data_IF_927799392626
#
_entry.id   IF_927799392626
#
_cell.length_a   1.000
_cell.length_b   1.000
_cell.length_c   1.000
_cell.angle_alpha   90.00
_cell.angle_beta   90.00
_cell.angle_gamma   90.00
#
_symmetry.space_group_name_H-M   'P 1'
#
loop_
_entity.id
_entity.type
_entity.pdbx_description
1 polymer ?
#
# COMPACT_ATOMS: atom_id res chain seq x y z
N UNK A 1 -68.20 10.65 -58.04
CA UNK A 1 -67.38 9.67 -57.45
C UNK A 1 -66.25 10.42 -56.62
N UNK A 2 -65.94 10.13 -55.40
CA UNK A 2 -64.63 11.03 -54.82
C UNK A 2 -63.37 10.05 -55.02
N UNK A 3 -62.73 10.87 -56.10
CA UNK A 3 -61.01 10.24 -56.06
C UNK A 3 -60.60 10.28 -54.73
N UNK A 4 -59.89 9.28 -54.11
CA UNK A 4 -58.82 9.55 -52.93
C UNK A 4 -57.69 9.63 -53.57
N UNK A 5 -57.08 10.70 -53.02
CA UNK A 5 -55.79 11.43 -53.34
C UNK A 5 -55.10 10.04 -52.53
N UNK A 6 -54.28 9.35 -52.81
CA UNK A 6 -53.30 7.78 -52.99
C UNK A 6 -52.38 8.66 -52.34
N UNK A 7 -52.50 9.33 -50.97
CA UNK A 7 -50.86 9.30 -50.58
C UNK A 7 -50.23 7.97 -49.75
N UNK A 8 -49.60 7.62 -50.74
CA UNK A 8 -48.59 6.97 -50.59
C UNK A 8 -47.69 7.39 -49.26
N UNK A 9 -47.82 7.00 -48.39
CA UNK A 9 -47.32 7.42 -47.01
C UNK A 9 -45.48 6.89 -47.71
N UNK A 10 -45.03 7.66 -48.48
CA UNK A 10 -43.24 7.31 -48.17
C UNK A 10 -42.60 7.42 -46.87
N UNK A 11 -42.17 6.11 -46.79
CA UNK A 11 -41.29 5.98 -45.70
C UNK A 11 -40.15 7.05 -45.88
N UNK A 12 -39.44 7.84 -45.07
CA UNK A 12 -38.62 8.59 -45.61
C UNK A 12 -37.08 7.92 -45.80
N UNK A 13 -36.52 8.20 -47.43
CA UNK A 13 -35.49 7.33 -47.28
C UNK A 13 -34.55 7.02 -46.20
N UNK A 14 -34.17 5.83 -46.33
CA UNK A 14 -33.00 5.35 -45.60
C UNK A 14 -32.28 6.60 -45.37
N UNK A 15 -31.80 7.29 -44.74
CA UNK A 15 -30.42 8.47 -44.73
C UNK A 15 -28.79 7.39 -44.97
N UNK A 16 -28.93 6.19 -44.45
CA UNK A 16 -27.73 5.51 -44.71
C UNK A 16 -27.47 5.37 -46.60
N UNK A 17 -28.73 5.23 -46.98
CA UNK A 17 -28.82 5.13 -48.97
C UNK A 17 -27.96 5.79 -49.73
N UNK A 18 -27.66 7.32 -49.32
CA UNK A 18 -27.67 8.41 -49.42
C UNK A 18 -26.47 9.51 -49.16
N UNK A 19 -26.31 8.70 -47.63
CA UNK A 19 -24.94 9.81 -47.17
C UNK A 19 -23.93 8.49 -46.56
N UNK A 20 -22.73 8.98 -46.58
CA UNK A 20 -21.44 7.74 -46.11
C UNK A 20 -21.19 9.25 -45.16
N UNK A 21 -20.74 8.23 -43.71
CA UNK A 21 -20.31 8.99 -42.14
C UNK A 21 -19.23 8.24 -41.81
N UNK A 22 -18.56 9.14 -41.73
CA UNK A 22 -17.07 8.52 -41.14
C UNK A 22 -16.35 9.49 -39.60
N UNK A 23 -16.12 8.69 -38.87
CA UNK A 23 -15.43 8.98 -37.84
C UNK A 23 -13.89 9.28 -37.31
N UNK A 24 -13.66 10.96 -37.88
CA UNK A 24 -12.02 11.56 -37.40
C UNK A 24 -11.24 11.44 -36.30
N UNK A 25 -12.10 10.88 -34.80
CA UNK A 25 -11.65 11.37 -34.27
C UNK A 25 -10.72 10.23 -33.86
N UNK A 26 -9.63 10.30 -32.91
CA UNK A 26 -8.44 9.48 -32.34
C UNK A 26 -8.21 10.04 -30.59
N UNK A 27 -8.47 8.77 -30.02
CA UNK A 27 -7.64 9.10 -28.91
C UNK A 27 -6.82 10.14 -28.23
N UNK A 28 -6.44 10.67 -27.10
CA UNK A 28 -4.96 11.29 -26.99
C UNK A 28 -4.22 10.78 -26.96
N UNK A 29 -3.19 10.79 -28.01
CA UNK A 29 -1.78 10.09 -27.66
C UNK A 29 -1.65 9.07 -28.87
N UNK A 30 -2.58 8.92 -29.47
CA UNK A 30 -2.78 7.89 -30.68
C UNK A 30 -1.79 8.77 -31.74
N UNK A 31 -0.96 7.48 -32.36
CA UNK A 31 -0.31 8.05 -33.43
C UNK A 31 -0.84 8.52 -34.76
N UNK A 32 -0.53 9.52 -35.09
CA UNK A 32 -1.17 10.13 -36.39
C UNK A 32 -0.92 9.30 -37.91
N UNK A 33 0.05 8.40 -37.69
CA UNK A 33 0.49 7.50 -39.04
C UNK A 33 -0.41 6.69 -38.66
N UNK A 34 -0.35 5.94 -37.72
CA UNK A 34 -1.42 4.57 -37.17
C UNK A 34 -2.59 4.77 -37.76
N UNK A 35 -3.20 3.68 -38.39
CA UNK A 35 -5.10 3.10 -38.69
C UNK A 35 -4.91 2.64 -37.03
N UNK A 36 -6.48 3.03 -37.11
CA UNK A 36 -7.17 2.33 -35.80
C UNK A 36 -6.92 1.02 -36.14
N UNK A 37 -7.42 -0.56 -35.05
CA UNK A 37 -7.58 -1.42 -35.07
C UNK A 37 -8.79 -1.46 -36.10
N UNK A 38 -8.31 -2.72 -36.63
CA UNK A 38 -10.01 -3.21 -37.65
C UNK A 38 -11.29 -3.31 -37.00
N UNK A 39 -10.88 -3.65 -35.81
CA UNK A 39 -11.83 -3.77 -34.54
C UNK A 39 -12.92 -2.80 -34.15
N UNK A 40 -12.33 -1.78 -34.14
CA UNK A 40 -12.45 -0.83 -34.18
C UNK A 40 -13.40 -0.12 -34.86
N UNK A 41 -12.86 -0.34 -36.07
CA UNK A 41 -13.54 0.20 -37.03
C UNK A 41 -15.16 -0.46 -37.46
N UNK A 42 -14.88 -1.81 -37.43
CA UNK A 42 -15.93 -2.12 -37.34
C UNK A 42 -17.08 -1.94 -36.29
N UNK A 43 -16.85 -1.53 -35.23
CA UNK A 43 -17.65 -1.48 -33.87
C UNK A 43 -18.30 0.13 -34.11
N UNK A 44 -16.90 0.88 -34.58
CA UNK A 44 -17.88 2.13 -35.14
C UNK A 44 -19.02 2.50 -36.14
N UNK A 45 -18.24 1.74 -37.04
CA UNK A 45 -19.53 1.41 -38.29
C UNK A 45 -21.21 1.06 -37.56
N UNK A 46 -21.22 -0.11 -36.69
CA UNK A 46 -22.27 -0.60 -36.00
C UNK A 46 -23.23 0.58 -35.54
N UNK A 47 -22.28 1.45 -34.52
CA UNK A 47 -22.96 2.82 -34.05
C UNK A 47 -23.25 3.91 -35.17
N UNK A 48 -22.73 3.68 -36.44
CA UNK A 48 -23.08 5.03 -37.04
C UNK A 48 -23.93 4.22 -38.01
N UNK A 49 -24.24 3.33 -38.09
CA UNK A 49 -25.35 2.24 -39.00
C UNK A 49 -26.74 2.37 -37.66
N UNK A 50 -26.47 2.24 -36.54
CA UNK A 50 -27.62 2.59 -35.40
C UNK A 50 -27.99 3.84 -35.31
N UNK A 51 -27.23 4.73 -36.02
CA UNK A 51 -27.68 5.84 -35.55
C UNK A 51 -28.44 6.28 -36.86
N UNK A 52 -27.86 6.06 -38.19
CA UNK A 52 -28.33 5.93 -39.68
C UNK A 52 -29.85 5.84 -39.18
N UNK A 53 -30.15 4.43 -38.91
CA UNK A 53 -30.92 3.63 -38.58
C UNK A 53 -32.15 4.17 -37.41
N UNK A 54 -31.74 5.05 -37.10
CA UNK A 54 -32.83 5.91 -35.75
C UNK A 54 -32.66 4.98 -34.94
N UNK A 55 -32.35 4.30 -34.57
CA UNK A 55 -31.66 2.74 -33.11
C UNK A 55 -30.87 4.04 -32.25
N UNK A 56 -30.08 4.82 -32.57
CA UNK A 56 -29.17 5.14 -31.65
C UNK A 56 -29.46 7.12 -31.38
N UNK A 57 -29.83 7.53 -30.62
CA UNK A 57 -29.98 9.27 -30.36
C UNK A 57 -28.92 9.53 -30.34
N UNK A 58 -29.21 10.89 -31.35
CA UNK A 58 -27.99 11.66 -31.21
C UNK A 58 -27.16 11.99 -29.82
N UNK A 59 -27.96 12.39 -29.34
CA UNK A 59 -27.24 12.80 -27.47
C UNK A 59 -26.73 11.69 -27.03
N UNK A 60 -26.96 11.15 -27.35
CA UNK A 60 -25.63 9.24 -26.78
C UNK A 60 -24.48 9.19 -28.02
N UNK A 61 -24.62 9.81 -29.07
CA UNK A 61 -23.93 9.04 -30.21
C UNK A 61 -22.55 9.29 -30.22
N UNK A 62 -22.04 10.62 -29.71
CA UNK A 62 -20.45 11.09 -28.91
C UNK A 62 -20.00 10.03 -28.44
N UNK A 63 -20.99 9.62 -27.10
CA UNK A 63 -19.85 9.14 -26.35
C UNK A 63 -19.99 7.78 -26.76
N UNK A 64 -21.30 6.68 -27.25
CA UNK A 64 -20.94 5.49 -27.93
C UNK A 64 -19.68 5.62 -28.73
N UNK A 65 -19.84 6.19 -29.88
CA UNK A 65 -18.72 6.38 -31.06
C UNK A 65 -17.46 6.62 -29.74
N UNK A 66 -17.23 7.44 -28.72
CA UNK A 66 -16.06 7.48 -27.93
C UNK A 66 -15.27 5.71 -27.58
N UNK A 67 -16.94 5.15 -26.83
CA UNK A 67 -16.90 3.95 -25.96
C UNK A 67 -16.11 2.67 -27.14
N UNK A 68 -17.07 2.92 -28.03
CA UNK A 68 -16.21 1.68 -29.74
C UNK A 68 -15.08 2.20 -30.11
N UNK A 69 -14.52 3.14 -30.16
CA UNK A 69 -13.00 3.56 -30.06
C UNK A 69 -11.72 2.90 -28.98
N UNK A 70 -12.62 3.52 -27.72
CA UNK A 70 -11.57 3.14 -26.58
C UNK A 70 -11.48 1.68 -26.08
N UNK A 71 -12.76 1.11 -25.79
CA UNK A 71 -13.30 -0.26 -25.55
C UNK A 71 -12.59 -1.26 -26.65
N UNK A 72 -12.16 -1.40 -27.42
CA UNK A 72 -11.53 -1.67 -28.85
C UNK A 72 -10.33 -1.84 -29.64
N UNK A 73 -9.48 -0.86 -28.37
CA UNK A 73 -8.09 -0.68 -28.82
C UNK A 73 -7.37 -2.34 -27.90
N UNK A 74 -6.42 -2.93 -28.60
CA UNK A 74 -5.95 -4.18 -28.65
C UNK A 74 -4.63 -3.96 -27.57
N UNK A 75 -3.89 -3.09 -27.63
CA UNK A 75 -2.90 -2.55 -27.18
C UNK A 75 -2.71 -1.13 -26.63
N UNK A 76 -1.65 -1.05 -25.47
CA UNK A 76 -1.20 0.21 -24.98
C UNK A 76 -1.77 0.34 -23.79
N UNK A 77 -2.01 1.31 -23.16
CA UNK A 77 -2.34 1.78 -21.92
C UNK A 77 -4.16 3.24 -22.28
N UNK A 78 -5.37 2.64 -22.05
CA UNK A 78 -6.29 3.32 -22.01
C UNK A 78 -6.50 3.79 -21.18
N UNK A 79 -6.78 5.32 -20.98
CA UNK A 79 -7.04 6.15 -19.51
C UNK A 79 -7.83 7.02 -19.63
N UNK A 80 -9.12 7.10 -19.73
CA UNK A 80 -10.11 8.04 -19.57
C UNK A 80 -10.75 8.51 -21.32
N UNK A 81 -9.81 9.67 -22.09
CA UNK A 81 -9.75 9.45 -23.63
C UNK A 81 -8.69 9.61 -24.08
N UNK A 82 -7.45 9.09 -23.33
CA UNK A 82 -6.03 9.71 -23.74
C UNK A 82 -5.50 8.11 -23.80
N UNK A 83 -4.55 7.57 -24.91
CA UNK A 83 -3.89 6.47 -24.95
C UNK A 83 -2.40 6.96 -24.47
N UNK A 84 -1.71 5.61 -24.22
CA UNK A 84 -0.32 5.57 -23.95
C UNK A 84 0.05 4.20 -24.36
N UNK A 85 1.69 4.58 -25.17
CA UNK A 85 2.32 3.06 -25.40
C UNK A 85 2.89 2.19 -24.39
N UNK A 86 2.78 0.64 -24.51
CA UNK A 86 2.62 0.04 -23.37
C UNK A 86 4.15 0.40 -22.73
N UNK A 87 5.22 1.18 -23.37
CA UNK A 87 6.36 1.34 -23.17
C UNK A 87 6.65 2.26 -21.89
N UNK A 88 5.44 3.03 -21.74
CA UNK A 88 5.40 4.35 -21.39
C UNK A 88 4.69 4.65 -19.80
N UNK A 89 4.85 3.39 -19.20
CA UNK A 89 4.40 3.36 -17.63
C UNK A 89 4.16 4.47 -16.86
N UNK A 90 5.32 5.22 -17.38
CA UNK A 90 5.23 6.09 -15.98
C UNK A 90 4.46 7.58 -16.86
N UNK A 91 4.27 7.69 -18.10
CA UNK A 91 2.92 8.72 -18.99
C UNK A 91 2.16 8.38 -18.64
N UNK A 92 1.43 6.58 -18.71
CA UNK A 92 0.33 6.15 -18.38
C UNK A 92 0.21 6.75 -17.27
N UNK A 93 0.95 6.54 -16.13
CA UNK A 93 1.02 6.96 -14.33
C UNK A 93 0.29 8.27 -13.96
N UNK A 94 0.69 9.57 -15.13
CA UNK A 94 0.73 10.65 -14.75
C UNK A 94 -0.63 11.01 -16.00
N UNK A 95 -1.41 10.29 -16.28
CA UNK A 95 -3.07 9.80 -16.18
C UNK A 95 -3.65 10.36 -15.50
N UNK A 96 -3.29 9.96 -14.48
CA UNK A 96 -3.83 9.42 -13.40
C UNK A 96 -3.59 10.43 -12.03
N UNK A 97 -5.10 10.54 -11.57
CA UNK A 97 -5.14 11.23 -9.96
C UNK A 97 -4.52 10.58 -8.87
N UNK A 98 -3.31 10.79 -7.79
CA UNK A 98 -3.03 9.91 -7.07
C UNK A 98 -2.14 9.93 -6.40
N UNK A 99 -1.87 9.56 -4.64
CA UNK A 99 -1.06 9.72 -3.99
C UNK A 99 0.74 8.88 -4.51
N UNK A 100 1.61 9.40 -3.98
CA UNK A 100 3.31 8.83 -4.65
C UNK A 100 3.35 7.25 -4.38
N UNK A 101 2.52 6.72 -3.18
CA UNK A 101 2.39 5.01 -3.09
C UNK A 101 1.29 4.63 -4.08
N UNK A 102 0.29 5.55 -4.29
CA UNK A 102 -0.48 5.01 -5.18
C UNK A 102 -0.08 4.54 -6.26
N UNK A 103 1.23 5.24 -6.97
CA UNK A 103 1.52 5.90 -8.02
C UNK A 103 3.01 4.52 -8.19
N UNK A 104 3.23 4.69 -7.09
CA UNK A 104 4.24 3.34 -7.02
C UNK A 104 3.31 1.97 -7.10
N UNK A 105 2.69 1.88 -6.34
CA UNK A 105 1.54 0.37 -6.17
C UNK A 105 1.23 0.09 -7.82
N UNK A 106 0.72 1.46 -8.31
CA UNK A 106 0.17 1.40 -9.66
C UNK A 106 1.22 0.34 -10.96
N UNK A 107 2.52 1.15 -10.67
CA UNK A 107 3.55 1.17 -11.63
C UNK A 107 4.09 -0.75 -11.48
N UNK A 108 3.78 -1.11 -9.85
CA UNK A 108 4.40 -2.59 -9.38
C UNK A 108 3.32 -3.46 -10.13
N UNK A 109 1.97 -2.76 -10.09
CA UNK A 109 0.72 -4.19 -10.72
C UNK A 109 0.94 -3.87 -11.88
N UNK A 110 1.27 -2.95 -13.14
CA UNK A 110 1.24 -2.80 -14.52
C UNK A 110 2.57 -3.75 -15.07
N UNK A 111 3.75 -3.70 -14.40
CA UNK A 111 4.91 -4.21 -14.63
C UNK A 111 4.53 -6.00 -14.35
N UNK A 112 3.78 -6.27 -13.34
CA UNK A 112 3.31 -7.83 -13.39
C UNK A 112 2.02 -8.23 -14.32
N UNK A 113 1.23 -7.07 -14.10
CA UNK A 113 0.39 -6.99 -16.15
C UNK A 113 0.98 -7.78 -17.14
N UNK A 114 2.32 -7.20 -17.41
CA UNK A 114 3.20 -7.22 -18.64
C UNK A 114 3.82 -8.79 -18.31
N UNK A 115 4.34 -8.33 -17.43
CA UNK A 115 5.03 -10.06 -16.74
C UNK A 115 4.21 -11.03 -17.59
N UNK A 116 2.80 -11.33 -17.08
CA UNK A 116 1.85 -12.56 -17.09
C UNK A 116 1.56 -12.12 -18.40
N UNK A 117 1.51 -11.45 -19.55
CA UNK A 117 0.87 -10.91 -20.83
C UNK A 117 -0.79 -10.84 -20.49
N UNK A 118 -1.24 -10.14 -19.57
CA UNK A 118 -2.58 -10.07 -18.82
C UNK A 118 -3.04 -8.59 -19.20
N UNK A 119 -4.32 -8.22 -19.86
CA UNK A 119 -5.16 -7.17 -19.83
C UNK A 119 -5.69 -7.15 -18.79
N UNK A 120 -6.33 -5.94 -19.11
CA UNK A 120 -7.43 -5.62 -18.39
C UNK A 120 -8.31 -4.56 -18.28
N UNK A 121 -9.76 -3.98 -17.96
CA UNK A 121 -10.88 -3.13 -18.02
C UNK A 121 -11.12 -2.82 -16.53
N UNK A 122 -10.71 -1.68 -16.47
CA UNK A 122 -11.39 -1.09 -15.06
C UNK A 122 -12.33 -0.34 -15.97
N UNK A 123 -13.64 -0.36 -14.82
CA UNK A 123 -14.64 0.66 -14.73
C UNK A 123 -14.57 1.88 -14.41
N UNK A 124 -15.60 2.60 -14.34
CA UNK A 124 -15.86 3.82 -13.49
C UNK A 124 -15.79 3.61 -11.53
N UNK A 125 -16.86 2.30 -11.23
CA UNK A 125 -16.27 2.08 -10.17
C UNK A 125 -15.50 1.53 -9.24
N UNK A 126 -14.18 1.16 -10.56
CA UNK A 126 -13.47 0.41 -9.81
C UNK A 126 -13.60 -1.42 -9.75
N UNK A 127 -14.11 -1.51 -10.74
CA UNK A 127 -14.72 -3.06 -10.94
C UNK A 127 -13.44 -3.36 -11.95
N UNK A 128 -12.88 -4.64 -12.33
CA UNK A 128 -12.41 -5.38 -13.36
C UNK A 128 -12.53 -6.18 -13.85
N UNK A 129 -12.45 -6.11 -15.19
CA UNK A 129 -12.44 -7.21 -16.23
C UNK A 129 -11.64 -7.62 -16.57
N UNK A 130 -11.01 -9.22 -16.51
CA UNK A 130 -9.52 -9.36 -16.88
C UNK A 130 -9.66 -9.96 -18.18
N UNK A 131 -8.87 -9.81 -19.15
CA UNK A 131 -8.38 -10.14 -20.75
C UNK A 131 -7.48 -11.07 -20.83
N UNK A 132 -7.95 -12.28 -21.55
CA UNK A 132 -7.67 -13.25 -21.47
C UNK A 132 -6.29 -13.25 -22.66
N UNK A 133 -6.62 -12.50 -23.75
CA UNK A 133 -5.64 -12.61 -24.75
C UNK A 133 -5.67 -11.02 -25.89
N UNK A 134 -5.65 -10.02 -24.70
CA UNK A 134 -5.02 -8.86 -24.69
C UNK A 134 -3.98 -8.09 -23.38
N UNK A 135 -3.41 -7.45 -23.74
CA UNK A 135 -2.30 -7.27 -22.98
C UNK A 135 -2.80 -5.44 -22.74
N UNK A 136 -3.90 -4.87 -23.10
CA UNK A 136 -4.04 -3.74 -23.06
C UNK A 136 -4.77 -3.44 -21.51
N UNK A 137 -4.18 -2.12 -20.92
CA UNK A 137 -5.24 -2.03 -19.73
C UNK A 137 -6.22 -0.73 -19.94
N UNK A 138 -7.12 -1.08 -19.89
CA UNK A 138 -8.25 0.16 -19.96
C UNK A 138 -8.50 0.39 -18.68
N UNK A 139 -8.85 1.85 -18.43
CA UNK A 139 -9.10 2.55 -17.16
C UNK A 139 -10.57 3.36 -17.47
N UNK A 140 -11.61 3.30 -17.24
CA UNK A 140 -12.46 4.59 -17.53
C UNK A 140 -12.54 5.83 -16.52
N UNK A 141 -11.83 5.57 -15.18
CA UNK A 141 -11.86 6.03 -14.14
C UNK A 141 -9.94 7.00 -14.19
N UNK A 142 -10.10 8.40 -14.16
CA UNK A 142 -8.49 9.01 -14.41
C UNK A 142 -8.12 8.90 -12.58
N UNK A 143 -8.48 8.07 -11.37
CA UNK A 143 -7.97 7.69 -10.59
C UNK A 143 -7.22 6.57 -10.21
N UNK A 144 -5.85 6.56 -9.69
CA UNK A 144 -5.38 5.45 -9.03
C UNK A 144 -6.37 4.98 -7.80
N UNK A 145 -6.68 5.31 -7.15
CA UNK A 145 -7.55 4.57 -6.27
C UNK A 145 -8.81 3.11 -7.03
N UNK A 146 -9.58 3.72 -7.94
CA UNK A 146 -10.38 2.72 -8.49
C UNK A 146 -9.53 1.81 -9.47
N UNK A 147 -8.29 2.02 -10.11
CA UNK A 147 -7.67 0.88 -10.65
C UNK A 147 -6.86 0.09 -9.69
N UNK A 148 -6.38 0.31 -8.30
CA UNK A 148 -6.25 -0.41 -7.25
C UNK A 148 -6.84 -1.12 -6.59
N UNK A 149 -8.54 -0.38 -6.28
CA UNK A 149 -9.56 -0.76 -5.94
C UNK A 149 -9.72 -1.99 -7.52
N UNK A 150 -9.64 -2.09 -8.44
CA UNK A 150 -9.92 -3.27 -9.31
C UNK A 150 -8.83 -4.13 -9.25
N UNK A 151 -7.94 -4.11 -9.35
CA UNK A 151 -6.58 -4.87 -8.99
C UNK A 151 -6.30 -5.65 -7.69
N UNK A 152 -6.95 -5.26 -6.52
CA UNK A 152 -6.69 -5.67 -5.54
C UNK A 152 -6.48 -6.94 -4.92
N UNK A 153 -7.87 -7.11 -5.53
CA UNK A 153 -8.21 -8.36 -5.71
C UNK A 153 -7.12 -10.31 -5.91
N UNK A 154 -6.20 -9.65 -7.30
CA UNK A 154 -5.27 -10.68 -7.72
C UNK A 154 -3.85 -9.92 -6.93
N UNK A 155 -3.49 -9.22 -7.14
CA UNK A 155 -2.75 -8.40 -6.95
C UNK A 155 -1.97 -7.44 -5.18
N UNK A 156 -3.13 -7.43 -4.95
CA UNK A 156 -2.77 -6.83 -3.57
C UNK A 156 -2.03 -7.40 -2.22
N UNK A 157 -2.10 -9.07 -2.32
CA UNK A 157 -1.19 -9.90 -1.73
C UNK A 157 0.33 -10.04 -1.52
N UNK A 158 0.75 -10.22 -3.35
CA UNK A 158 1.95 -10.13 -3.78
C UNK A 158 2.24 -8.50 -3.20
N UNK A 159 2.11 -7.52 -3.99
CA UNK A 159 2.43 -6.27 -3.51
C UNK A 159 3.17 -6.37 -1.96
N UNK A 160 2.00 -6.47 -1.06
CA UNK A 160 2.40 -6.38 0.12
C UNK A 160 3.54 -7.45 0.35
N UNK A 161 4.29 -8.44 -0.12
CA UNK A 161 5.38 -9.09 0.12
C UNK A 161 6.48 -8.38 -0.54
N UNK A 162 5.78 -8.51 -1.85
CA UNK A 162 7.10 -7.17 -2.26
C UNK A 162 7.72 -5.98 -1.46
N UNK A 163 6.40 -5.55 -0.61
CA UNK A 163 6.82 -4.68 0.05
C UNK A 163 7.42 -4.40 1.65
N UNK A 164 7.63 -6.25 1.78
CA UNK A 164 8.28 -6.68 2.88
C UNK A 164 7.66 -7.32 4.17
N UNK A 165 6.20 -7.08 3.55
CA UNK A 165 5.31 -7.81 4.82
C UNK A 165 5.36 -9.24 4.76
N UNK A 166 5.73 -9.84 5.95
CA UNK A 166 5.64 -11.39 6.26
C UNK A 166 4.25 -11.82 5.85
N UNK A 167 4.26 -13.24 5.39
CA UNK A 167 2.58 -14.21 5.24
C UNK A 167 1.73 -13.91 5.49
N UNK A 168 1.71 -13.91 6.43
CA UNK A 168 0.80 -13.91 8.04
C UNK A 168 0.19 -12.54 8.02
N UNK A 169 0.81 -11.54 7.54
CA UNK A 169 0.62 -9.65 7.83
C UNK A 169 0.23 -9.44 6.63
N UNK A 170 1.17 -9.51 5.72
CA UNK A 170 0.57 -9.70 4.30
C UNK A 170 -1.07 -10.31 4.13
N UNK A 171 -1.56 -11.15 4.24
CA UNK A 171 -2.64 -12.07 4.01
C UNK A 171 -3.47 -11.56 4.89
N UNK A 172 -3.65 -10.69 6.12
CA UNK A 172 -4.60 -10.40 7.17
C UNK A 172 -5.03 -8.74 6.93
N UNK A 173 -3.67 -7.99 6.00
CA UNK A 173 -4.13 -6.50 5.94
C UNK A 173 -4.70 -6.78 4.21
N UNK A 174 -4.34 -7.88 3.13
CA UNK A 174 -5.27 -7.95 2.27
C UNK A 174 -6.58 -8.14 2.32
N UNK A 175 -6.62 -8.96 3.00
CA UNK A 175 -8.20 -9.48 3.34
C UNK A 175 -8.82 -8.38 4.19
N UNK A 176 -8.66 -7.57 5.00
CA UNK A 176 -9.23 -6.75 5.42
C UNK A 176 -9.34 -5.95 4.03
N UNK A 177 -8.75 -5.18 3.61
CA UNK A 177 -8.51 -4.68 2.57
C UNK A 177 -9.63 -4.90 2.12
N UNK A 178 -10.04 -5.65 1.35
CA UNK A 178 -11.03 -6.90 0.52
C UNK A 178 -12.03 -6.27 1.29
N UNK A 179 -12.80 -6.81 2.19
CA UNK A 179 -13.96 -6.46 3.10
C UNK A 179 -14.11 -5.48 3.82
N UNK A 180 -13.63 -4.27 3.90
CA UNK A 180 -13.29 -3.02 4.50
C UNK A 180 -12.88 -2.10 3.80
N UNK A 181 -12.70 -1.93 2.57
CA UNK A 181 -12.42 -1.02 1.58
C UNK A 181 -12.09 0.28 2.35
N UNK A 182 -10.78 0.98 2.42
CA UNK A 182 -10.78 2.48 3.05
C UNK A 182 -9.71 2.88 1.33
N UNK A 183 -10.00 3.98 1.59
CA UNK A 183 -9.06 4.47 0.37
C UNK A 183 -7.68 4.38 0.58
N UNK A 184 -7.21 4.44 -0.66
CA UNK A 184 -5.68 3.21 -0.73
C UNK A 184 -4.65 4.33 -0.76
N UNK A 185 -4.74 5.68 -0.83
CA UNK A 185 -3.70 6.44 -0.37
C UNK A 185 -2.81 6.37 1.17
N UNK A 186 -4.22 6.77 2.17
CA UNK A 186 -4.07 6.69 3.52
C UNK A 186 -3.62 5.25 3.61
N UNK A 187 -4.17 3.83 3.22
CA UNK A 187 -4.03 2.75 3.83
C UNK A 187 -2.38 1.99 3.05
N UNK A 188 -2.12 2.80 1.91
CA UNK A 188 -0.85 2.21 1.69
C UNK A 188 0.16 3.15 2.53
N UNK A 189 0.15 4.40 2.80
CA UNK A 189 0.81 5.23 3.78
C UNK A 189 0.67 4.86 5.22
N UNK A 190 -0.34 3.64 5.44
CA UNK A 190 -0.06 3.51 7.02
C UNK A 190 0.48 1.90 6.93
N UNK A 191 0.56 1.07 6.13
CA UNK A 191 1.17 0.07 6.09
C UNK A 191 2.69 0.54 5.58
N UNK A 192 3.35 1.12 4.90
CA UNK A 192 4.30 1.96 4.50
C UNK A 192 5.32 2.48 5.92
N UNK A 193 4.20 2.70 6.81
CA UNK A 193 4.68 3.50 7.80
C UNK A 193 5.07 2.47 9.03
N UNK A 194 4.22 1.09 9.33
CA UNK A 194 3.98 0.22 9.95
C UNK A 194 5.34 -0.48 9.75
N UNK A 195 5.28 -0.72 8.57
CA UNK A 195 6.38 -1.40 8.13
C UNK A 195 7.69 -0.90 8.42
N UNK A 196 7.96 0.38 8.14
CA UNK A 196 9.26 1.48 8.41
C UNK A 196 9.36 1.25 9.70
N UNK A 197 8.57 1.02 10.65
CA UNK A 197 8.27 1.01 12.85
C UNK A 197 8.81 -0.21 12.97
N UNK A 198 8.65 -1.48 12.21
CA UNK A 198 8.60 -2.56 12.44
C UNK A 198 10.29 -3.00 11.90
N UNK A 199 10.61 -2.50 11.26
CA UNK A 199 12.44 -2.40 10.67
C UNK A 199 13.02 -2.20 11.36
N UNK A 200 12.50 -0.67 12.16
CA UNK A 200 13.31 0.17 12.49
C UNK A 200 13.37 -0.75 14.18
N UNK A 201 12.26 -1.27 14.86
CA UNK A 201 12.25 -2.17 15.81
C UNK A 201 13.08 -3.39 15.55
N UNK A 202 13.48 -3.99 14.48
CA UNK A 202 13.80 -5.34 13.94
C UNK A 202 15.46 -5.15 13.98
N UNK A 203 15.87 -4.04 14.23
CA UNK A 203 17.28 -3.64 14.58
C UNK A 203 17.96 -3.60 15.57
N UNK A 204 16.88 -3.84 17.17
CA UNK A 204 17.34 -4.48 18.03
C UNK A 204 17.44 -5.91 18.51
N UNK A 205 18.50 -6.46 18.79
CA UNK A 205 19.01 -7.59 19.07
C UNK A 205 17.61 -8.42 20.10
N UNK A 206 17.19 -9.69 19.57
CA UNK A 206 16.02 -10.18 20.14
C UNK A 206 14.54 -9.43 20.35
N UNK A 207 14.44 -8.79 19.02
CA UNK A 207 13.61 -8.22 19.46
C UNK A 207 12.17 -9.04 19.21
N UNK A 208 12.51 -10.43 18.62
CA UNK A 208 11.32 -11.55 18.76
C UNK A 208 11.57 -12.63 19.08
N UNK A 209 12.07 -12.40 20.19
CA UNK A 209 12.51 -13.56 20.77
C UNK A 209 12.33 -13.23 22.45
N UNK A 210 11.63 -14.71 23.41
CA UNK A 210 11.05 -14.53 24.61
C UNK A 210 12.49 -14.41 25.46
N UNK A 211 12.70 -13.40 26.48
CA UNK A 211 14.02 -13.12 27.10
C UNK A 211 13.52 -13.75 27.99
N UNK A 212 13.76 -14.58 28.95
CA UNK A 212 13.34 -14.64 30.60
C UNK A 212 13.57 -14.16 31.44
N UNK A 213 12.84 -13.91 32.89
CA UNK A 213 14.10 -13.07 33.71
C UNK A 213 14.04 -11.25 33.74
N UNK A 214 14.68 -11.40 34.92
CA UNK A 214 15.36 -9.78 34.82
C UNK A 214 15.59 -8.90 33.53
N UNK A 215 16.63 -9.84 32.53
CA UNK A 215 16.77 -9.62 31.04
C UNK A 215 15.58 -9.08 30.44
N UNK A 216 14.47 -10.19 31.11
CA UNK A 216 13.53 -10.19 29.75
C UNK A 216 12.40 -8.60 30.05
N UNK A 217 12.81 -8.71 31.30
CA UNK A 217 11.81 -7.39 31.55
C UNK A 217 12.43 -5.93 31.16
N UNK A 218 13.74 -5.86 31.19
CA UNK A 218 14.45 -4.91 30.81
C UNK A 218 14.57 -4.96 29.12
N UNK A 219 14.54 -5.63 28.32
CA UNK A 219 13.68 -5.76 27.05
C UNK A 219 12.96 -5.66 26.77
N UNK A 220 11.86 -5.75 27.52
CA UNK A 220 10.40 -5.74 27.46
C UNK A 220 9.99 -3.95 27.21
N UNK A 221 11.31 -3.46 28.56
CA UNK A 221 10.97 -1.74 28.59
C UNK A 221 11.58 -1.16 27.32
N UNK A 222 12.67 -1.84 26.74
CA UNK A 222 13.42 -1.05 25.73
C UNK A 222 12.26 -1.55 24.66
N UNK A 223 11.66 -2.47 24.25
CA UNK A 223 10.81 -2.70 22.98
C UNK A 223 9.73 -2.09 23.05
N UNK A 224 8.92 -1.78 23.96
CA UNK A 224 7.86 -0.85 24.58
C UNK A 224 8.34 0.78 24.86
N UNK A 225 9.11 0.75 24.95
CA UNK A 225 9.64 2.87 24.50
C UNK A 225 10.13 2.63 22.98
N UNK A 226 10.20 1.83 21.82
CA UNK A 226 10.35 2.05 20.79
C UNK A 226 9.44 1.78 19.99
N UNK A 227 8.25 1.08 20.25
CA UNK A 227 6.78 0.74 19.92
C UNK A 227 5.92 1.86 20.46
N UNK A 228 6.20 2.16 21.11
CA UNK A 228 4.85 2.95 22.00
C UNK A 228 5.40 4.44 22.95
N UNK A 229 6.60 4.44 22.65
CA UNK A 229 7.54 5.84 23.22
C UNK A 229 7.99 5.63 24.77
N UNK A 230 8.68 6.31 25.39
CA UNK A 230 9.24 6.48 26.51
C UNK A 230 8.87 6.35 27.75
N UNK A 231 7.35 7.86 27.37
CA UNK A 231 6.22 7.85 27.99
C UNK A 231 5.18 6.45 28.69
N UNK A 232 4.72 5.52 27.60
CA UNK A 232 4.41 3.86 28.19
C UNK A 232 5.05 3.18 28.29
N UNK A 233 6.65 3.08 28.22
CA UNK A 233 7.41 2.44 28.62
C UNK A 233 7.66 3.01 30.16
N UNK A 234 7.69 3.97 31.02
CA UNK A 234 7.86 4.67 32.09
C UNK A 234 6.39 3.91 32.78
N UNK A 235 5.40 4.21 32.49
CA UNK A 235 4.30 4.01 33.15
C UNK A 235 4.47 2.56 33.31
N UNK A 236 4.60 1.47 32.27
CA UNK A 236 5.29 -0.20 32.74
C UNK A 236 5.95 0.16 33.85
N UNK A 237 7.04 0.53 33.59
CA UNK A 237 7.79 0.69 34.83
C UNK A 237 7.77 0.59 36.32
N UNK A 238 6.45 1.59 36.24
CA UNK A 238 6.12 1.98 37.80
C UNK A 238 5.52 0.46 38.06
N UNK A 239 4.59 0.02 37.19
CA UNK A 239 4.10 -1.34 37.51
C UNK A 239 4.53 -2.58 37.78
N UNK A 240 5.87 -2.37 37.72
CA UNK A 240 7.00 -3.70 38.17
C UNK A 240 6.91 -3.69 39.10
N UNK A 241 6.24 -4.66 40.09
CA UNK A 241 6.17 -4.73 41.28
C UNK A 241 5.90 -6.44 41.78
N UNK A 242 6.12 -7.46 40.98
CA UNK A 242 6.12 -9.04 40.98
C UNK A 242 7.07 -9.42 42.32
N UNK A 243 8.36 -8.49 42.48
CA UNK A 243 9.32 -9.16 43.08
C UNK A 243 9.94 -7.77 43.50
N UNK A 244 11.12 -7.90 44.58
CA UNK A 244 11.90 -7.03 44.85
C UNK A 244 12.72 -6.28 43.60
N UNK A 245 13.17 -7.74 42.93
CA UNK A 245 14.33 -7.69 42.07
C UNK A 245 13.64 -7.00 40.40
N UNK A 246 11.96 -7.17 40.14
CA UNK A 246 11.67 -7.08 38.94
C UNK A 246 11.39 -5.20 39.55
N UNK A 247 10.66 -4.88 40.71
CA UNK A 247 10.86 -3.39 40.80
C UNK A 247 12.15 -2.79 41.11
N UNK A 248 13.24 -3.57 41.32
CA UNK A 248 14.06 -2.76 41.49
C UNK A 248 14.84 -2.84 39.86
N UNK A 249 14.37 -3.52 38.58
CA UNK A 249 14.74 -2.94 37.35
C UNK A 249 13.53 -1.62 37.00
N UNK A 250 12.13 -1.75 37.54
CA UNK A 250 11.44 -0.43 36.95
C UNK A 250 12.15 0.99 37.33
N UNK A 251 12.80 0.66 38.98
CA UNK A 251 13.28 1.56 39.36
C UNK A 251 14.51 1.98 38.57
N UNK A 252 15.25 1.24 38.08
CA UNK A 252 16.45 2.10 37.47
C UNK A 252 16.71 2.30 36.21
N UNK A 253 15.10 1.39 35.21
CA UNK A 253 14.48 2.10 34.19
C UNK A 253 14.06 3.37 34.40
N UNK A 254 13.07 4.31 35.21
CA UNK A 254 12.64 5.30 35.52
C UNK A 254 13.97 6.55 35.91
N UNK A 255 15.02 6.11 36.47
CA UNK A 255 16.36 6.36 37.14
C UNK A 255 17.74 6.99 36.20
N UNK A 256 17.12 6.04 34.82
CA UNK A 256 18.22 5.92 33.51
C UNK A 256 17.39 7.43 33.05
N UNK A 257 16.20 7.70 32.77
CA UNK A 257 15.55 8.51 32.27
C UNK A 257 15.25 9.66 33.07
N UNK A 258 15.88 10.05 34.57
CA UNK A 258 15.65 10.75 35.07
C UNK A 258 14.21 11.06 35.59
N UNK A 259 13.51 9.94 35.91
CA UNK A 259 11.92 10.11 35.86
C UNK A 259 11.85 9.69 37.63
N UNK A 260 12.90 9.64 38.79
CA UNK A 260 13.08 9.30 39.97
C UNK A 260 12.18 10.04 41.11
N UNK A 261 12.30 11.17 40.66
CA UNK A 261 11.47 12.46 41.62
C UNK A 261 10.29 12.17 41.36
N UNK A 262 9.34 12.09 42.36
CA UNK A 262 7.91 11.84 42.61
C UNK A 262 7.35 10.37 42.46
N UNK A 263 7.95 9.35 41.82
CA UNK A 263 7.96 8.10 41.37
C UNK A 263 8.49 7.32 42.96
N UNK A 264 9.62 7.55 43.50
CA UNK A 264 10.00 6.96 44.63
C UNK A 264 8.80 5.97 45.57
N UNK A 265 7.52 6.87 46.24
CA UNK A 265 6.68 6.32 46.80
C UNK A 265 6.48 4.88 46.23
N UNK A 266 6.50 4.20 44.81
CA UNK A 266 5.92 3.46 44.28
C UNK A 266 6.68 2.27 44.62
N UNK A 267 7.69 2.42 45.10
CA UNK A 267 9.12 1.31 45.23
C UNK A 267 9.61 1.54 46.85
N UNK A 268 10.13 -0.07 47.18
CA UNK A 268 10.92 -0.28 48.35
C UNK A 268 12.43 0.14 48.29
N UNK A 269 12.34 0.61 49.92
CA UNK A 269 14.36 0.90 49.63
C UNK A 269 14.87 0.02 49.07
N UNK A 270 15.01 -1.15 49.73
CA UNK A 270 15.61 -2.20 48.88
C UNK A 270 15.56 -2.59 47.30
N UNK A 271 14.24 -2.36 46.74
CA UNK A 271 14.18 -1.67 45.22
C UNK A 271 15.06 -0.73 44.86
N UNK A 272 14.95 0.28 45.47
CA UNK A 272 15.72 1.36 44.99
C UNK A 272 17.16 1.56 45.04
N UNK A 273 17.66 1.03 46.32
CA UNK A 273 18.96 0.48 46.71
C UNK A 273 19.89 -0.59 45.42
N UNK A 274 19.08 -1.65 45.18
CA UNK A 274 19.55 -2.24 44.46
C UNK A 274 19.32 -2.05 42.37
N UNK A 275 18.13 -1.32 41.85
CA UNK A 275 17.97 -0.68 40.79
C UNK A 275 19.20 0.43 40.77
N UNK A 276 19.32 1.37 41.73
CA UNK A 276 20.60 2.56 41.56
C UNK A 276 21.77 1.69 40.78
N UNK A 277 22.04 0.23 41.41
CA UNK A 277 23.28 -0.27 41.02
C UNK A 277 23.21 -0.58 39.54
N UNK A 278 22.40 -0.26 39.03
CA UNK A 278 21.79 -1.08 37.65
C UNK A 278 21.77 -0.15 37.01
N UNK A 279 21.30 1.62 36.89
CA UNK A 279 21.53 2.51 36.33
C UNK A 279 22.28 2.76 35.13
N UNK A 280 23.32 2.83 35.78
CA UNK A 280 25.29 2.83 34.51
C UNK A 280 24.63 1.79 33.79
N UNK A 281 24.52 0.58 33.86
CA UNK A 281 24.32 -0.98 32.71
C UNK A 281 22.95 -0.13 31.62
N UNK A 282 22.16 0.12 32.25
CA UNK A 282 20.91 0.48 32.00
C UNK A 282 20.81 1.61 31.03
N UNK A 283 21.31 2.64 31.13
CA UNK A 283 22.05 3.69 30.25
C UNK A 283 22.88 3.46 29.12
N UNK A 284 23.53 2.64 29.23
CA UNK A 284 24.36 1.95 28.06
C UNK A 284 23.82 1.21 27.42
N UNK A 285 22.87 0.73 27.87
CA UNK A 285 21.80 -0.36 26.91
C UNK A 285 20.78 0.47 26.01
N UNK A 286 20.45 1.45 26.48
CA UNK A 286 19.43 2.62 26.32
C UNK A 286 20.17 3.45 25.20
N UNK A 287 21.20 3.76 25.45
CA UNK A 287 22.37 4.68 24.47
C UNK A 287 22.46 3.71 23.20
N UNK A 288 22.64 2.23 23.08
CA UNK A 288 22.38 1.55 22.37
C UNK A 288 21.35 1.12 21.38
N UNK A 289 20.48 1.09 21.88
CA UNK A 289 19.27 1.09 22.00
C UNK A 289 18.79 2.42 20.38
N UNK A 290 18.72 3.38 21.39
CA UNK A 290 18.68 4.82 20.82
C UNK A 290 19.91 4.83 19.25
N UNK A 291 20.71 4.53 19.07
CA UNK A 291 21.44 4.40 18.03
C UNK A 291 20.87 3.41 16.72
N UNK A 292 20.54 2.53 17.11
CA UNK A 292 19.84 1.41 16.60
C UNK A 292 18.38 1.93 16.22
N UNK A 293 17.87 2.07 17.16
CA UNK A 293 16.99 2.94 16.32
C UNK A 293 17.11 4.56 15.81
N UNK A 294 17.75 4.74 15.69
CA UNK A 294 18.04 6.11 14.55
C UNK A 294 17.63 6.01 13.56
N UNK A 295 17.32 6.98 12.69
CA UNK A 295 17.20 7.55 11.36
C UNK A 295 18.30 7.51 10.82
N UNK A 296 19.54 8.13 11.47
CA UNK A 296 20.98 7.72 10.86
C UNK A 296 21.51 6.82 10.87
N UNK A 297 20.92 5.46 10.93
CA UNK A 297 21.24 3.87 11.65
C UNK A 297 22.61 3.62 10.12
N UNK A 298 23.49 3.10 10.93
CA UNK A 298 24.58 3.21 9.95
C UNK A 298 24.79 1.54 10.37
N UNK A 299 24.62 0.15 9.85
CA UNK A 299 24.61 -1.14 9.74
C UNK A 299 26.50 -1.66 10.12
N UNK A 300 27.16 -0.54 9.59
CA UNK A 300 28.83 -0.78 9.91
C UNK A 300 29.05 -0.70 11.73
N UNK A 301 28.23 0.35 12.10
CA UNK A 301 28.31 0.52 13.43
C UNK A 301 28.32 -0.36 14.41
N UNK A 302 29.08 -0.93 15.46
CA UNK A 302 29.03 -2.09 16.46
C UNK A 302 27.78 -1.91 17.36
N UNK A 303 26.52 -0.74 17.17
CA UNK A 303 26.11 -0.69 18.39
C UNK A 303 24.85 -2.04 18.21
N UNK A 304 24.66 -3.08 17.37
CA UNK A 304 23.57 -4.07 17.87
C UNK A 304 25.13 -4.73 18.84
N UNK A 305 26.09 -4.95 18.59
CA UNK A 305 27.38 -5.67 19.18
C UNK A 305 27.51 -4.81 21.00
N UNK A 306 27.65 -3.71 21.32
CA UNK A 306 27.14 -2.98 21.87
C UNK A 306 25.95 -2.84 22.90
N UNK A 307 24.96 -3.14 22.61
CA UNK A 307 23.74 -2.93 22.75
C UNK A 307 23.49 -4.80 23.41
N UNK A 308 24.45 -5.91 22.70
CA UNK A 308 24.47 -7.17 23.19
C UNK A 308 25.29 -7.19 24.76
N UNK A 309 26.34 -6.69 24.53
CA UNK A 309 27.62 -6.40 25.83
C UNK A 309 26.29 -5.42 27.00
N UNK A 310 25.99 -4.39 26.72
CA UNK A 310 25.18 -3.73 27.65
C UNK A 310 24.57 -4.46 28.44
N UNK A 311 23.20 -5.47 27.23
CA UNK A 311 22.58 -6.52 27.92
C UNK A 311 23.14 -7.49 29.14
N UNK A 312 24.54 -7.84 28.67
CA UNK A 312 25.35 -9.09 29.14
C UNK A 312 25.85 -8.56 30.54
N UNK A 313 26.20 -7.38 30.28
CA UNK A 313 26.61 -6.40 31.42
C UNK A 313 25.65 -6.29 32.56
N UNK A 314 24.39 -6.32 32.17
CA UNK A 314 22.89 -6.11 33.02
C UNK A 314 22.78 -7.55 33.80
N UNK A 315 22.70 -8.47 33.03
CA UNK A 315 22.97 -9.57 33.39
C UNK A 315 24.07 -9.64 34.72
N UNK A 316 25.27 -9.85 34.31
CA UNK A 316 26.55 -9.81 35.15
C UNK A 316 25.81 -9.28 36.49
N UNK A 317 25.53 -7.87 35.94
CA UNK A 317 25.22 -6.85 37.68
C UNK A 317 24.12 -7.24 38.34
N UNK A 318 23.10 -7.96 37.89
CA UNK A 318 21.91 -8.33 38.47
C UNK A 318 21.66 -9.99 38.98
N UNK A 319 22.52 -10.43 38.46
CA UNK A 319 23.29 -11.81 39.10
C UNK A 319 22.44 -12.88 38.42
N UNK A 320 22.05 -12.59 37.33
CA UNK A 320 20.54 -13.77 36.42
C UNK A 320 21.22 -14.58 35.66
N UNK A 321 20.88 -15.88 36.14
CA UNK A 321 21.59 -17.31 35.98
C UNK A 321 21.47 -17.56 34.68
N UNK A 322 20.24 -17.13 33.64
CA UNK A 322 19.71 -17.42 32.95
C UNK A 322 20.72 -16.68 31.47
N UNK A 323 20.75 -17.73 30.79
CA UNK A 323 21.52 -17.14 29.67
C UNK A 323 20.89 -16.43 28.58
N UNK A 324 21.88 -15.47 28.02
CA UNK A 324 20.91 -14.36 26.86
C UNK A 324 21.10 -15.62 26.11
N UNK A 325 19.73 -15.78 24.86
CA UNK A 325 19.50 -16.15 23.39
C UNK A 325 21.17 -16.18 22.78
N UNK A 326 21.63 -17.22 21.82
CA UNK A 326 22.37 -17.09 20.68
C UNK A 326 21.70 -15.99 19.56
N UNK A 327 22.39 -14.96 19.41
CA UNK A 327 21.96 -14.07 17.71
C UNK A 327 22.70 -15.00 16.60
#
# INVERSE_FOLDING_TARGET
>A
GFIQPLALGMMPPKISEIVDVELMWRPEGWPEDESLPEAVTERVKEVLDGWLGLGVPEKFLWNMLKQAVLANLDAGFVVGDSWVHESEVDACIALFSGGKEEQDAARWIIAKLQEEWRGVTVDGEGEAEWLEKETVIRSRSTTLHNFLKACWAEFGYSLLIDMGLGDEDASSTWQKQLDKPAPFNNFLKKVISAKQESDRISRIPWFDANIEGLCGEVQGLVLNAARNGLGKANSAAKKLRKSIEIAAVGWAWLSTHGKEGGNEWHFEQAARDKGGEWVPSLKRLWGAAEELLSDDFDAGKKSAELYVEAMEKFRKSCGEQNRLPSL
#
